data_IF_042536407467
#
_entry.id   IF_042536407467
#
_cell.length_a   1.000
_cell.length_b   1.000
_cell.length_c   1.000
_cell.angle_alpha   90.00
_cell.angle_beta   90.00
_cell.angle_gamma   90.00
#
_symmetry.space_group_name_H-M   'P 1'
#
loop_
_entity.id
_entity.type
_entity.pdbx_description
1 polymer ?
#
# COMPACT_ATOMS: atom_id res chain seq x y z
N UNK A 1 23.89 -2.35 10.24
CA UNK A 1 22.45 -1.65 10.41
C UNK A 1 21.90 -2.45 11.47
N UNK A 2 21.30 -1.82 12.66
CA UNK A 2 20.10 -2.74 13.56
C UNK A 2 19.16 -2.93 12.62
N UNK A 3 18.56 -3.91 13.17
CA UNK A 3 17.40 -4.71 12.50
C UNK A 3 16.47 -4.00 12.73
N UNK A 4 16.32 -3.01 13.74
CA UNK A 4 15.09 -1.89 13.89
C UNK A 4 15.08 -0.99 13.01
N UNK A 5 16.60 -0.09 12.36
CA UNK A 5 16.63 1.09 11.62
C UNK A 5 15.85 0.06 9.63
N UNK A 6 16.11 -1.03 10.26
CA UNK A 6 16.30 -1.72 8.67
C UNK A 6 14.33 -1.83 8.41
N UNK A 7 13.71 -2.18 9.26
CA UNK A 7 12.45 -2.48 9.14
C UNK A 7 11.91 -0.80 9.43
N UNK A 8 12.10 0.36 10.05
CA UNK A 8 11.82 1.33 10.58
C UNK A 8 11.82 1.87 8.94
N UNK A 9 12.80 1.92 8.28
CA UNK A 9 12.99 2.45 6.86
C UNK A 9 11.57 1.67 5.61
N UNK A 10 11.38 0.52 5.64
CA UNK A 10 10.82 -0.62 5.02
C UNK A 10 9.07 0.61 5.35
N UNK A 11 9.13 0.35 6.70
CA UNK A 11 7.89 0.58 6.84
C UNK A 11 7.12 1.97 6.57
N UNK A 12 8.42 3.25 6.63
CA UNK A 12 8.78 4.66 6.03
C UNK A 12 7.90 4.49 4.50
N UNK A 13 9.12 3.59 3.99
CA UNK A 13 9.12 3.69 2.23
C UNK A 13 7.38 2.84 1.60
N UNK A 14 6.70 1.96 2.59
CA UNK A 14 5.68 1.50 2.46
C UNK A 14 4.51 2.76 2.60
N UNK A 15 4.78 3.35 4.14
CA UNK A 15 3.44 4.56 3.88
C UNK A 15 3.76 5.48 3.01
N UNK A 16 4.98 5.91 2.39
CA UNK A 16 4.88 6.76 1.43
C UNK A 16 4.28 6.38 -0.33
N UNK A 17 4.52 5.02 -0.40
CA UNK A 17 4.30 4.53 -1.33
C UNK A 17 2.18 4.05 -1.68
N UNK A 18 2.27 3.60 -0.07
CA UNK A 18 0.86 3.58 0.08
C UNK A 18 0.07 4.97 -0.24
N UNK A 19 0.53 6.07 0.46
CA UNK A 19 0.39 7.59 0.19
C UNK A 19 -0.07 7.92 -1.32
N UNK A 20 1.22 7.36 -1.81
CA UNK A 20 1.03 7.93 -3.76
C UNK A 20 -0.07 7.18 -4.27
N UNK A 21 -0.16 5.74 -3.96
CA UNK A 21 -1.36 5.01 -4.61
C UNK A 21 -2.47 5.16 -3.88
N UNK A 22 -2.78 5.75 -3.09
CA UNK A 22 -3.98 6.05 -2.69
C UNK A 22 -4.71 7.37 -3.21
N UNK A 23 -3.72 8.22 -2.87
CA UNK A 23 -3.77 9.73 -3.74
C UNK A 23 -4.35 9.40 -5.12
N UNK A 24 -3.11 9.33 -5.80
CA UNK A 24 -3.53 8.44 -7.51
C UNK A 24 -4.62 7.91 -7.68
N UNK A 25 -4.86 6.82 -6.96
CA UNK A 25 -6.18 5.96 -6.90
C UNK A 25 -7.48 6.85 -7.08
N UNK A 26 -7.48 7.31 -5.84
CA UNK A 26 -8.56 8.51 -5.28
C UNK A 26 -9.23 9.65 -7.12
N UNK A 27 -7.67 9.76 -7.42
CA UNK A 27 -8.08 10.80 -8.53
C UNK A 27 -8.31 10.39 -9.74
N UNK A 28 -8.19 8.93 -9.96
CA UNK A 28 -8.48 7.93 -11.21
C UNK A 28 -9.73 7.44 -10.73
N UNK A 29 -10.57 7.57 -9.77
CA UNK A 29 -11.96 6.97 -9.34
C UNK A 29 -13.01 7.80 -10.53
N UNK A 30 -13.48 6.58 -11.72
CA UNK A 30 -14.08 7.19 -12.43
C UNK A 30 -16.19 7.41 -11.76
N UNK A 31 -16.28 6.84 -10.65
CA UNK A 31 -17.65 7.09 -10.10
C UNK A 31 -17.27 8.56 -9.28
N UNK A 32 -16.29 9.20 -8.72
CA UNK A 32 -16.00 10.32 -8.20
C UNK A 32 -15.76 11.60 -9.12
N UNK A 33 -15.30 10.90 -10.02
CA UNK A 33 -15.02 12.24 -11.10
C UNK A 33 -16.46 12.56 -11.59
N UNK A 34 -17.14 11.61 -11.88
CA UNK A 34 -18.53 11.76 -12.36
C UNK A 34 -19.98 12.79 -11.66
N UNK A 35 -19.34 12.27 -10.13
CA UNK A 35 -19.93 13.23 -9.08
C UNK A 35 -20.29 14.40 -8.90
N UNK A 36 -18.99 14.96 -9.48
CA UNK A 36 -18.42 16.41 -9.45
C UNK A 36 -18.26 16.88 -10.66
N UNK A 37 -18.95 16.38 -11.95
CA UNK A 37 -19.05 17.14 -12.59
C UNK A 37 -18.48 16.91 -13.93
N UNK A 38 -17.30 16.53 -13.82
CA UNK A 38 -16.16 16.28 -14.32
C UNK A 38 -15.56 15.48 -15.29
N UNK A 39 -15.30 16.07 -16.67
CA UNK A 39 -15.21 14.55 -17.49
C UNK A 39 -13.58 14.24 -17.65
N UNK A 40 -13.16 12.62 -17.93
CA UNK A 40 -11.85 12.05 -17.73
C UNK A 40 -10.63 12.79 -18.83
N UNK A 41 -11.06 13.45 -19.52
CA UNK A 41 -10.24 14.35 -20.77
C UNK A 41 -9.43 15.61 -20.17
N UNK A 42 -10.42 16.21 -18.76
CA UNK A 42 -9.86 17.01 -18.10
C UNK A 42 -8.65 16.99 -17.83
N UNK A 43 -8.52 15.84 -17.14
CA UNK A 43 -7.26 15.55 -16.60
C UNK A 43 -6.19 14.52 -17.17
N UNK A 44 -4.48 14.95 -16.65
CA UNK A 44 -3.66 14.32 -17.69
C UNK A 44 -3.44 12.72 -17.11
N UNK A 45 -4.10 12.33 -17.63
CA UNK A 45 -4.56 10.55 -17.00
C UNK A 45 -3.49 9.02 -17.38
N UNK A 46 -2.77 10.19 -18.16
CA UNK A 46 -1.17 9.13 -18.97
C UNK A 46 -0.32 8.84 -17.29
N UNK A 47 0.26 10.23 -16.84
CA UNK A 47 1.12 11.06 -15.96
C UNK A 47 0.91 10.47 -14.91
N UNK A 48 -0.54 10.67 -14.45
CA UNK A 48 -1.00 10.16 -13.30
C UNK A 48 -0.99 8.10 -13.18
N UNK A 49 -1.45 7.46 -14.53
CA UNK A 49 -1.46 6.22 -14.53
C UNK A 49 0.05 5.38 -14.51
N UNK A 50 0.90 6.53 -15.00
CA UNK A 50 2.76 5.92 -14.84
C UNK A 50 2.71 6.21 -13.69
N UNK A 51 2.93 7.07 -12.56
CA UNK A 51 3.38 7.41 -11.25
C UNK A 51 2.39 6.51 -10.46
N UNK A 52 0.72 5.93 -10.93
CA UNK A 52 -0.25 5.04 -9.69
C UNK A 52 0.83 3.53 -10.35
N UNK A 53 0.93 3.53 -11.35
CA UNK A 53 1.82 1.89 -11.48
C UNK A 53 3.03 1.35 -10.98
N UNK A 54 3.80 2.61 -11.06
CA UNK A 54 5.14 2.10 -10.53
C UNK A 54 5.34 2.36 -8.77
N UNK A 55 4.53 3.60 -8.48
CA UNK A 55 4.38 3.40 -7.35
C UNK A 55 3.44 1.99 -6.40
N UNK A 56 3.04 1.78 -7.38
CA UNK A 56 2.11 0.35 -7.02
C UNK A 56 3.40 -1.06 -6.99
N UNK A 57 3.26 -1.04 -8.07
CA UNK A 57 5.35 -2.03 -7.73
C UNK A 57 5.87 -2.01 -6.63
N UNK A 58 6.45 -0.87 -6.59
CA UNK A 58 6.92 -0.64 -5.51
C UNK A 58 6.79 -0.77 -3.90
N UNK A 59 5.25 -0.58 -4.17
CA UNK A 59 4.48 -0.96 -2.77
C UNK A 59 4.45 -2.06 -2.50
N UNK A 60 4.37 -3.38 -3.78
CA UNK A 60 3.99 -4.42 -3.50
C UNK A 60 5.50 -4.91 -2.96
N UNK A 61 6.49 -4.57 -3.83
CA UNK A 61 7.79 -5.19 -3.21
C UNK A 61 7.90 -4.80 -2.06
N UNK A 62 7.74 -3.96 -1.63
CA UNK A 62 8.05 -3.40 -0.17
C UNK A 62 7.37 -3.94 0.96
N UNK A 63 5.78 -4.60 0.60
CA UNK A 63 5.24 -5.79 1.24
C UNK A 63 5.68 -6.32 1.29
N UNK A 64 6.28 -7.27 0.37
CA UNK A 64 6.41 -8.58 0.45
C UNK A 64 8.04 -8.67 1.63
N UNK A 65 9.02 -7.95 1.33
CA UNK A 65 9.69 -7.68 2.34
C UNK A 65 9.02 -7.89 3.34
N UNK A 66 8.65 -6.41 3.86
CA UNK A 66 7.62 -6.43 5.02
C UNK A 66 7.12 -7.78 5.71
N UNK A 67 6.73 -8.32 4.85
CA UNK A 67 5.90 -9.97 5.40
C UNK A 67 6.53 -10.84 5.26
N UNK A 68 7.77 -10.96 4.72
CA UNK A 68 8.48 -11.35 4.85
C UNK A 68 9.62 -11.41 6.38
N UNK A 69 9.91 -10.29 6.83
CA UNK A 69 10.67 -9.65 7.84
C UNK A 69 9.84 -10.02 9.24
N UNK A 70 8.33 -9.89 9.02
CA UNK A 70 7.05 -10.05 9.93
C UNK A 70 6.85 -11.07 10.20
N UNK A 71 7.22 -12.02 9.43
CA UNK A 71 6.73 -13.32 9.27
C UNK A 71 6.58 -14.40 10.73
N UNK A 72 7.85 -14.48 10.75
CA UNK A 72 7.19 -15.10 12.67
C UNK A 72 6.38 -14.59 13.50
N UNK A 73 6.51 -13.03 13.54
CA UNK A 73 5.17 -12.72 14.15
C UNK A 73 3.85 -13.05 13.87
N UNK A 74 3.40 -12.42 12.61
CA UNK A 74 2.72 -13.18 12.01
C UNK A 74 1.90 -14.36 12.39
N UNK A 75 3.11 -15.37 12.06
CA UNK A 75 2.59 -17.13 12.31
C UNK A 75 1.55 -17.10 13.89
N UNK A 76 2.63 -15.91 14.90
CA UNK A 76 2.80 -16.48 16.47
C UNK A 76 0.88 -15.82 16.75
N UNK A 77 1.29 -14.19 16.13
CA UNK A 77 -0.45 -13.65 16.46
C UNK A 77 -1.22 -14.40 15.99
N UNK A 78 -1.36 -14.91 14.85
CA UNK A 78 -2.35 -15.92 13.79
C UNK A 78 -2.66 -17.24 14.84
N UNK A 79 -1.71 -18.21 15.33
CA UNK A 79 -1.49 -18.91 16.34
C UNK A 79 -2.89 -18.82 17.40
N UNK A 80 -1.92 -17.60 18.27
CA UNK A 80 -2.70 -17.12 19.60
C UNK A 80 -4.34 -16.38 19.29
N UNK A 81 -4.12 -16.14 18.15
CA UNK A 81 -5.89 -15.54 17.59
C UNK A 81 -6.73 -16.84 17.58
N UNK A 82 -6.10 -17.76 16.88
CA UNK A 82 -6.95 -19.51 16.97
C UNK A 82 -7.14 -20.25 18.17
N UNK A 83 -5.98 -19.81 18.58
CA UNK A 83 -6.20 -20.80 20.12
C UNK A 83 -7.32 -20.01 21.45
N UNK A 84 -7.10 -18.56 21.17
CA UNK A 84 -8.40 -17.82 21.99
C UNK A 84 -9.55 -18.58 21.16
N UNK A 85 -10.17 -18.80 20.17
CA UNK A 85 -11.63 -18.77 20.03
C UNK A 85 -12.16 -20.43 19.82
N UNK A 86 -10.99 -21.01 20.27
CA UNK A 86 -11.37 -22.47 21.05
C UNK A 86 -11.56 -22.63 22.71
N UNK A 87 -11.38 -21.28 23.14
CA UNK A 87 -12.13 -21.40 24.76
C UNK A 87 -12.90 -20.44 25.10
#
# INVERSE_FOLDING_TARGET
MEKTKINYWIDVGLAISFLAVFITGISKWKILIRLFGFRYSDFPTTELTFVHVWSGIIMGLLVFVHLALHWKWIVCMTKKMFRRADK
#
